data_IF_314510784324
#
_entry.id   IF_314510784324
#
_cell.length_a   1.000
_cell.length_b   1.000
_cell.length_c   1.000
_cell.angle_alpha   90.00
_cell.angle_beta   90.00
_cell.angle_gamma   90.00
#
_symmetry.space_group_name_H-M   'P 1'
#
loop_
_entity.id
_entity.type
_entity.pdbx_description
1 polymer ?
#
# COMPACT_ATOMS: atom_id res chain seq x y z
N UNK A 1 -7.40 -8.56 -21.83
CA UNK A 1 -7.81 -7.18 -20.87
C UNK A 1 -6.51 -6.19 -20.99
N UNK A 2 -7.04 -4.76 -21.25
CA UNK A 2 -5.14 -4.09 -21.29
C UNK A 2 -5.48 -2.92 -20.31
N UNK A 3 -5.14 -3.03 -18.84
CA UNK A 3 -5.37 -2.25 -18.05
C UNK A 3 -4.19 -0.81 -18.21
N UNK A 4 -5.49 0.54 -17.87
CA UNK A 4 -5.22 1.92 -17.94
C UNK A 4 -4.91 2.28 -16.86
N UNK A 5 -3.94 2.85 -16.11
CA UNK A 5 -4.02 3.81 -14.86
C UNK A 5 -4.77 5.01 -15.20
N UNK A 6 -5.14 5.77 -14.70
CA UNK A 6 -5.57 7.07 -14.34
C UNK A 6 -6.28 7.74 -12.96
N UNK A 7 -6.59 8.73 -12.57
CA UNK A 7 -6.63 9.55 -11.44
C UNK A 7 -5.26 10.05 -10.76
N UNK A 8 -4.47 10.57 -11.54
CA UNK A 8 -2.98 11.70 -11.12
C UNK A 8 -3.44 12.41 -10.31
N UNK A 9 -4.60 13.26 -10.02
CA UNK A 9 -4.52 13.96 -9.33
C UNK A 9 -3.91 14.64 -8.34
N UNK A 10 -3.40 13.45 -7.65
CA UNK A 10 -2.46 13.20 -6.48
C UNK A 10 -0.84 13.04 -6.62
N UNK A 11 -0.76 13.14 -7.85
CA UNK A 11 0.82 12.48 -8.44
C UNK A 11 1.75 13.56 -8.34
N UNK A 12 2.58 13.57 -7.96
CA UNK A 12 3.52 14.50 -7.91
C UNK A 12 4.95 14.47 -8.74
N UNK A 13 5.08 15.20 -9.47
CA UNK A 13 6.17 15.34 -10.79
C UNK A 13 7.70 15.88 -9.54
N UNK A 14 8.59 14.69 -9.61
CA UNK A 14 9.65 15.26 -9.02
C UNK A 14 10.62 15.72 -10.04
N UNK A 15 11.25 16.82 -9.71
CA UNK A 15 12.73 17.57 -10.51
C UNK A 15 13.85 17.34 -10.52
N UNK A 16 14.43 17.22 -11.58
CA UNK A 16 16.02 16.60 -11.62
C UNK A 16 16.26 14.58 -11.15
N UNK A 17 17.07 14.73 -9.89
CA UNK A 17 17.57 14.05 -9.93
C UNK A 17 16.84 13.06 -8.61
N UNK A 18 15.83 13.92 -7.89
CA UNK A 18 15.04 13.74 -6.92
C UNK A 18 13.98 12.47 -7.26
N UNK A 19 14.32 11.58 -6.30
CA UNK A 19 13.50 9.68 -6.19
C UNK A 19 12.72 10.03 -4.86
N UNK A 20 12.49 10.76 -4.21
CA UNK A 20 11.61 11.19 -2.83
C UNK A 20 11.44 12.28 -2.60
N UNK A 21 10.29 12.48 -1.75
CA UNK A 21 10.16 13.82 -1.11
C UNK A 21 9.34 13.89 -0.03
N UNK A 22 9.28 14.92 0.70
CA UNK A 22 8.24 15.50 1.60
C UNK A 22 7.14 16.18 1.55
N UNK A 23 5.63 16.02 2.27
CA UNK A 23 5.06 17.02 2.43
C UNK A 23 4.52 16.44 3.66
N UNK A 24 4.11 17.63 4.19
CA UNK A 24 3.04 17.95 5.63
C UNK A 24 1.48 17.84 5.64
N UNK A 25 0.99 17.46 4.37
CA UNK A 25 -0.35 17.01 3.54
C UNK A 25 0.18 15.74 3.37
N UNK A 26 -0.69 14.80 3.98
CA UNK A 26 -0.93 13.22 3.74
C UNK A 26 -2.16 12.89 3.07
N UNK A 27 -2.08 12.68 2.44
CA UNK A 27 -3.76 12.31 1.46
C UNK A 27 -3.56 11.04 0.65
N UNK A 28 -4.20 10.19 0.56
CA UNK A 28 -4.38 9.04 -0.36
C UNK A 28 -5.67 8.16 0.10
N UNK A 29 -5.85 7.17 -0.17
CA UNK A 29 -6.45 6.07 -0.04
C UNK A 29 -6.27 4.62 1.53
N UNK A 30 -6.58 5.56 2.34
CA UNK A 30 -6.15 4.41 3.64
C UNK A 30 -6.22 3.01 3.11
N UNK A 31 -5.72 1.88 3.58
CA UNK A 31 -5.28 0.42 3.50
C UNK A 31 -4.27 0.52 2.22
N UNK A 32 -3.74 1.39 1.30
CA UNK A 32 -3.08 1.17 0.44
C UNK A 32 -1.60 2.31 0.31
N UNK A 33 -2.02 3.28 1.66
CA UNK A 33 -0.48 3.96 1.63
C UNK A 33 0.61 3.17 2.60
N UNK A 34 1.72 3.66 1.97
CA UNK A 34 2.73 3.24 2.52
C UNK A 34 2.99 3.85 3.78
N UNK A 35 3.61 3.43 4.75
CA UNK A 35 3.42 3.62 6.33
C UNK A 35 4.31 4.65 6.53
N UNK A 36 5.98 5.19 5.99
CA UNK A 36 6.40 5.75 5.82
C UNK A 36 5.80 7.51 5.57
N UNK A 37 5.32 7.07 4.28
CA UNK A 37 4.04 7.82 4.13
C UNK A 37 2.92 8.20 4.81
N UNK A 38 2.15 7.41 5.04
CA UNK A 38 1.10 7.89 6.59
C UNK A 38 1.59 8.95 7.64
N UNK A 39 2.66 8.49 7.98
CA UNK A 39 3.08 8.74 9.38
C UNK A 39 4.20 10.17 8.80
N UNK A 40 5.01 9.82 8.21
CA UNK A 40 5.85 11.08 7.93
C UNK A 40 5.87 11.87 6.71
N UNK A 41 4.82 11.25 6.03
CA UNK A 41 4.75 12.40 4.55
C UNK A 41 6.20 12.23 3.67
N UNK A 42 6.44 10.97 3.92
CA UNK A 42 7.95 10.85 2.77
C UNK A 42 6.98 9.74 1.72
N UNK A 43 6.95 10.87 0.32
CA UNK A 43 6.81 9.90 -0.77
C UNK A 43 7.65 9.69 -1.36
N UNK A 44 8.18 8.53 -2.23
CA UNK A 44 9.13 7.96 -3.50
C UNK A 44 8.16 6.81 -3.91
N UNK A 45 9.33 6.75 -5.30
CA UNK A 45 8.58 5.25 -6.07
C UNK A 45 8.69 3.95 -4.77
N UNK A 46 8.79 3.98 -4.06
CA UNK A 46 9.11 2.93 -2.91
C UNK A 46 7.59 3.05 -2.82
N UNK A 47 7.32 4.09 -1.96
CA UNK A 47 5.77 4.57 -1.29
C UNK A 47 4.49 3.73 -2.44
N UNK A 48 4.86 4.02 -3.64
CA UNK A 48 3.88 3.68 -5.02
C UNK A 48 4.23 2.36 -5.39
N UNK A 49 5.19 1.74 -5.25
CA UNK A 49 5.31 -0.30 -5.09
C UNK A 49 4.65 -1.00 -3.85
N UNK A 50 4.45 0.22 -2.71
CA UNK A 50 3.61 -0.47 -1.97
C UNK A 50 2.37 -0.67 -2.13
N UNK A 51 2.07 0.37 -2.49
CA UNK A 51 0.49 0.73 -2.59
C UNK A 51 0.25 -0.23 -3.91
N UNK A 52 1.26 -0.51 -4.62
CA UNK A 52 0.58 -1.28 -5.88
C UNK A 52 0.98 -2.90 -5.69
N UNK A 53 1.54 -3.39 -4.93
CA UNK A 53 1.67 -4.52 -3.59
C UNK A 53 0.25 -4.95 -3.20
N UNK A 54 -0.19 -4.32 -2.47
CA UNK A 54 -1.47 -3.85 -1.83
C UNK A 54 -2.64 -4.21 -3.22
N UNK A 55 -2.41 -2.96 -4.26
CA UNK A 55 -3.23 -3.40 -5.20
C UNK A 55 -3.47 -5.38 -5.68
N UNK A 56 -2.40 -5.45 -6.20
CA UNK A 56 -1.85 -7.02 -6.69
C UNK A 56 -2.28 -8.63 -5.76
N UNK A 57 -2.24 -8.07 -4.46
CA UNK A 57 -3.18 -9.09 -3.28
C UNK A 57 -4.64 -8.65 -3.36
N UNK A 58 -5.21 -8.25 -3.75
CA UNK A 58 -6.83 -7.51 -3.63
C UNK A 58 -7.11 -8.50 -4.92
N UNK A 59 -6.10 -8.12 -6.01
CA UNK A 59 -6.73 -8.90 -7.41
C UNK A 59 -5.80 -10.26 -7.43
N UNK A 60 -5.49 -10.66 -6.44
CA UNK A 60 -4.85 -12.19 -6.65
C UNK A 60 -6.19 -13.24 -5.48
N UNK A 61 -6.08 -12.03 -4.14
CA UNK A 61 -7.22 -12.82 -3.14
C UNK A 61 -8.31 -12.63 -3.73
N UNK A 62 -9.07 -11.68 -4.66
CA UNK A 62 -10.48 -11.45 -4.71
C UNK A 62 -11.09 -10.67 -3.72
N UNK A 63 -10.54 -10.69 -2.80
CA UNK A 63 -11.19 -9.58 -1.50
C UNK A 63 -10.56 -8.18 -1.81
N UNK A 64 -11.89 -7.28 -1.77
CA UNK A 64 -11.63 -5.82 -1.37
C UNK A 64 -10.74 -5.50 -0.24
N UNK A 65 -9.63 -4.44 -0.25
CA UNK A 65 -9.03 -4.20 1.02
C UNK A 65 -9.78 -3.21 1.76
N UNK A 66 -10.93 -2.79 0.96
CA UNK A 66 -12.01 -2.14 1.91
C UNK A 66 -13.01 -2.56 2.84
N UNK A 67 -12.45 -3.30 4.08
CA UNK A 67 -13.21 -3.93 4.70
C UNK A 67 -12.85 -4.52 6.24
N UNK A 68 -11.36 -4.30 6.67
CA UNK A 68 -10.99 -4.61 8.11
C UNK A 68 -11.34 -3.10 9.02
N UNK A 69 -12.76 -2.94 8.51
CA UNK A 69 -13.63 -2.52 9.76
C UNK A 69 -13.96 -3.76 10.64
N UNK A 70 -12.40 -3.95 11.65
CA UNK A 70 -12.91 -4.74 12.97
C UNK A 70 -12.09 -4.27 14.13
N UNK A 71 -13.02 -3.84 14.95
CA UNK A 71 -12.77 -3.19 15.97
C UNK A 71 -11.90 -3.96 16.81
N UNK A 72 -11.66 -5.68 16.41
CA UNK A 72 -11.26 -6.59 17.20
C UNK A 72 -10.37 -7.33 16.62
N UNK A 73 -10.05 -7.31 15.23
CA UNK A 73 -9.15 -7.77 14.35
C UNK A 73 -7.93 -7.03 13.73
N UNK A 74 -6.60 -6.85 14.43
CA UNK A 74 -5.43 -5.58 13.86
C UNK A 74 -4.85 -6.13 12.57
N UNK A 75 -5.65 -6.99 11.74
CA UNK A 75 -4.42 -7.75 11.07
C UNK A 75 -4.93 -7.00 9.56
N UNK A 76 -4.53 -6.39 8.49
CA UNK A 76 -4.46 -5.49 7.58
C UNK A 76 -3.79 -6.80 6.36
N UNK A 77 -4.38 -6.70 4.73
CA UNK A 77 -3.70 -7.30 4.18
C UNK A 77 -2.37 -7.91 4.50
N UNK A 78 -1.65 -7.68 4.95
CA UNK A 78 -0.28 -7.78 5.41
C UNK A 78 0.20 -8.29 6.88
N UNK A 79 -0.88 -8.24 7.38
CA UNK A 79 -1.01 -8.85 8.73
C UNK A 79 -1.37 -10.47 7.92
N UNK A 80 -2.04 -10.28 7.08
CA UNK A 80 -2.68 -11.54 6.73
C UNK A 80 -1.36 -12.55 5.97
N UNK A 81 -0.47 -11.66 4.96
CA UNK A 81 0.37 -12.43 4.38
C UNK A 81 1.39 -12.44 5.43
N UNK A 82 1.70 -11.99 6.61
CA UNK A 82 2.84 -12.13 7.43
C UNK A 82 2.62 -12.98 8.20
N UNK A 83 1.31 -13.34 8.67
CA UNK A 83 0.82 -14.86 9.28
C UNK A 83 0.63 -16.10 8.43
N UNK A 84 0.86 -15.86 7.02
CA UNK A 84 0.49 -16.94 6.19
C UNK A 84 2.25 -17.47 5.77
N UNK A 85 3.13 -16.22 6.14
CA UNK A 85 4.40 -16.77 6.39
C UNK A 85 4.93 -17.30 7.23
N UNK A 86 4.69 -16.86 8.67
CA UNK A 86 5.25 -17.57 9.89
C UNK A 86 4.30 -18.96 9.91
N UNK A 87 2.91 -19.45 9.45
CA UNK A 87 2.40 -20.58 9.53
C UNK A 87 3.10 -21.25 8.59
N UNK A 88 3.54 -21.44 7.56
CA UNK A 88 4.53 -22.19 6.69
C UNK A 88 5.81 -22.49 7.02
N UNK A 89 6.27 -21.49 7.51
CA UNK A 89 7.53 -21.58 8.56
C UNK A 89 7.30 -22.22 9.85
N UNK A 90 5.94 -23.00 9.86
CA UNK A 90 6.04 -23.74 11.27
C UNK A 90 6.10 -25.04 11.28
N UNK A 91 5.16 -25.41 9.47
CA UNK A 91 4.62 -26.51 9.17
C UNK A 91 5.67 -27.77 8.55
N UNK A 92 7.32 -27.14 8.14
CA UNK A 92 8.64 -27.61 7.67
C UNK A 92 9.41 -27.21 8.99
#
# INVERSE_FOLDING_TARGET
MNPKISDFGLARAFGGDEIEGNTNRVIGTYGYMAPEYASDGKFSVKSDVFSFGILLLEIISGKKNRGFYHSDNKLNLIGHVSKMHTTFSNIV
#
